data_IF_147560559250
#
_entry.id   IF_147560559250
#
_cell.length_a   1.000
_cell.length_b   1.000
_cell.length_c   1.000
_cell.angle_alpha   90.00
_cell.angle_beta   90.00
_cell.angle_gamma   90.00
#
_symmetry.space_group_name_H-M   'P 1'
#
loop_
_entity.id
_entity.type
_entity.pdbx_description
1 polymer ?
#
# COMPACT_ATOMS: atom_id res chain seq x y z
N UNK A 1 -10.64 0.09 -19.05
CA UNK A 1 -11.04 0.56 -17.66
C UNK A 1 -10.12 -1.39 -17.35
N UNK A 2 -11.12 -2.43 -17.78
CA UNK A 2 -11.01 -3.48 -17.02
C UNK A 2 -9.95 -4.29 -16.90
N UNK A 3 -9.06 -3.73 -18.02
CA UNK A 3 -7.33 -4.36 -18.04
C UNK A 3 -6.48 -3.13 -16.88
N UNK A 4 -6.61 -1.85 -16.98
CA UNK A 4 -5.95 -0.90 -16.66
C UNK A 4 -6.38 -0.95 -15.17
N UNK A 5 -7.65 -0.87 -14.60
CA UNK A 5 -8.10 -1.37 -13.07
C UNK A 5 -7.90 -2.20 -12.93
N UNK A 6 -7.49 -3.88 -13.40
CA UNK A 6 -7.34 -4.71 -12.97
C UNK A 6 -5.48 -5.04 -13.15
N UNK A 7 -5.04 -4.88 -13.87
CA UNK A 7 -3.34 -4.50 -13.72
C UNK A 7 -3.00 -3.89 -12.13
N UNK A 8 -3.49 -2.55 -11.88
CA UNK A 8 -3.67 -1.73 -10.42
C UNK A 8 -4.00 -2.41 -9.64
N UNK A 9 -4.93 -2.97 -9.08
CA UNK A 9 -5.20 -4.13 -8.55
C UNK A 9 -4.17 -4.95 -8.20
N UNK A 10 -4.11 -5.70 -9.05
CA UNK A 10 -3.08 -6.94 -8.78
C UNK A 10 -2.09 -6.11 -8.40
N UNK A 11 -1.15 -5.06 -8.93
CA UNK A 11 0.07 -4.34 -8.05
C UNK A 11 -0.15 -3.96 -6.98
N UNK A 12 -1.64 -3.71 -6.38
CA UNK A 12 -2.07 -3.07 -5.34
C UNK A 12 -1.96 -3.87 -3.98
N UNK A 13 -1.99 -5.50 -4.70
CA UNK A 13 -2.17 -6.38 -3.40
C UNK A 13 -0.41 -6.79 -3.33
N UNK A 14 0.75 -6.41 -4.16
CA UNK A 14 1.82 -6.80 -3.92
C UNK A 14 2.49 -5.59 -3.26
N UNK A 15 1.76 -4.62 -3.33
CA UNK A 15 2.22 -3.05 -2.40
C UNK A 15 1.86 -3.49 -1.27
N UNK A 16 0.55 -3.85 -1.20
CA UNK A 16 -0.48 -4.18 0.14
C UNK A 16 0.48 -4.63 1.53
N UNK A 17 0.92 -6.27 1.01
CA UNK A 17 1.96 -6.82 2.21
C UNK A 17 3.27 -6.56 2.09
N UNK A 18 3.74 -5.72 0.98
CA UNK A 18 5.03 -4.96 1.03
C UNK A 18 5.06 -3.79 1.98
N UNK A 19 3.67 -3.19 1.86
CA UNK A 19 3.80 -2.12 2.92
C UNK A 19 3.77 -2.80 4.34
N UNK A 20 2.93 -3.83 4.52
CA UNK A 20 3.03 -4.79 6.17
C UNK A 20 4.09 -5.28 6.65
N UNK A 21 4.85 -5.48 5.50
CA UNK A 21 6.54 -6.03 5.72
C UNK A 21 7.43 -4.76 6.04
N UNK A 22 7.31 -3.65 5.55
CA UNK A 22 7.85 -2.38 5.52
C UNK A 22 7.51 -1.76 7.19
N UNK A 23 6.49 -1.69 7.13
CA UNK A 23 5.87 -1.39 8.34
C UNK A 23 6.73 -2.17 9.49
N UNK A 24 6.66 -3.30 9.49
CA UNK A 24 7.34 -4.29 10.45
C UNK A 24 9.24 -4.04 10.83
N UNK A 25 9.33 -3.47 9.50
CA UNK A 25 10.81 -3.11 9.74
C UNK A 25 10.56 -1.66 10.20
N UNK A 26 9.71 -0.61 10.01
CA UNK A 26 9.46 0.30 10.47
C UNK A 26 9.96 0.02 12.21
N UNK A 27 8.84 -1.14 12.74
CA UNK A 27 8.59 -1.34 14.33
C UNK A 27 9.73 -1.90 14.80
N UNK A 28 11.10 -2.32 14.20
CA UNK A 28 12.25 -2.62 14.61
C UNK A 28 13.13 -1.44 14.01
N UNK A 29 13.63 -0.40 13.53
CA UNK A 29 14.28 0.43 13.25
C UNK A 29 13.91 1.54 14.33
N UNK A 30 12.55 1.81 14.84
CA UNK A 30 12.05 2.70 15.92
C UNK A 30 11.95 1.99 17.01
N UNK A 31 12.21 0.59 17.28
CA UNK A 31 12.08 0.04 18.39
C UNK A 31 10.67 -0.14 18.96
N UNK A 32 9.48 -0.34 18.49
CA UNK A 32 7.94 -0.05 18.44
C UNK A 32 7.86 -0.99 19.57
N UNK A 33 7.22 -1.54 20.23
CA UNK A 33 6.15 -2.42 21.10
C UNK A 33 5.31 -2.85 20.50
N UNK A 34 4.94 -4.24 20.29
CA UNK A 34 4.44 -5.14 19.30
C UNK A 34 2.51 -5.21 20.41
N UNK A 35 2.60 -5.24 21.51
CA UNK A 35 1.83 -5.24 22.31
C UNK A 35 0.50 -4.87 21.44
N UNK A 36 0.49 -3.75 20.40
CA UNK A 36 -0.41 -3.32 19.88
C UNK A 36 -1.23 -4.16 18.49
N UNK A 37 -0.53 -5.59 18.22
CA UNK A 37 -0.99 -6.42 17.48
C UNK A 37 -1.67 -7.67 18.77
N UNK A 38 -1.41 -7.70 19.61
CA UNK A 38 -1.59 -9.12 20.52
C UNK A 38 -3.14 -9.47 20.05
N UNK A 39 -3.24 -10.65 18.96
CA UNK A 39 -4.52 -11.53 18.86
C UNK A 39 -5.80 -10.73 19.64
N UNK A 40 -5.77 -10.91 20.73
CA UNK A 40 -6.80 -10.78 22.20
C UNK A 40 -7.13 -8.94 21.73
N UNK A 41 -6.20 -7.88 21.32
CA UNK A 41 -7.08 -6.86 21.07
C UNK A 41 -7.88 -6.91 19.95
N UNK A 42 -7.56 -7.59 18.91
CA UNK A 42 -8.35 -7.42 17.28
C UNK A 42 -9.43 -8.56 17.38
N UNK A 43 -9.24 -9.67 18.05
CA UNK A 43 -10.53 -10.45 18.46
C UNK A 43 -11.76 -9.63 18.86
N UNK A 44 -11.61 -8.55 19.73
CA UNK A 44 -12.46 -7.96 20.56
C UNK A 44 -13.24 -6.98 19.36
N UNK A 45 -12.68 -7.09 18.11
CA UNK A 45 -12.60 -6.07 16.53
C UNK A 45 -12.92 -6.42 15.82
N UNK A 46 -13.60 -7.17 15.20
CA UNK A 46 -12.76 -8.91 14.32
C UNK A 46 -13.20 -8.41 12.76
N UNK A 47 -12.26 -7.49 12.59
CA UNK A 47 -12.86 -6.96 11.09
C UNK A 47 -11.50 -7.92 10.30
N UNK A 48 -11.93 -8.95 9.10
CA UNK A 48 -10.82 -9.65 8.52
C UNK A 48 -9.76 -9.47 8.45
N UNK A 49 -9.47 -8.04 7.74
CA UNK A 49 -8.24 -7.27 7.21
C UNK A 49 -7.44 -7.04 8.72
N UNK A 50 -8.66 -6.55 9.24
CA UNK A 50 -7.25 -6.31 10.83
C UNK A 50 -6.95 -7.72 11.71
N UNK A 51 -7.64 -8.38 11.66
CA UNK A 51 -6.63 -9.52 12.47
C UNK A 51 -5.91 -10.31 11.17
N UNK A 52 -6.04 -10.41 10.31
CA UNK A 52 -5.02 -10.24 9.15
C UNK A 52 -3.53 -9.86 9.16
N UNK A 53 -3.66 -8.52 9.71
CA UNK A 53 -2.45 -7.55 9.13
C UNK A 53 -2.30 -7.61 10.92
N UNK A 54 -2.42 -7.67 11.99
CA UNK A 54 -2.35 -8.28 13.68
C UNK A 54 -1.67 -9.43 13.59
N UNK A 55 -2.03 -10.59 12.89
CA UNK A 55 -1.00 -11.78 13.01
C UNK A 55 -0.04 -11.65 12.02
N UNK A 56 0.23 -11.09 10.79
CA UNK A 56 1.31 -10.68 10.08
C UNK A 56 2.85 -9.81 10.41
N UNK A 57 1.97 -9.10 11.50
CA UNK A 57 2.81 -8.23 12.24
C UNK A 57 3.64 -8.38 13.30
N UNK A 58 2.58 -9.57 14.03
CA UNK A 58 3.32 -9.93 15.23
C UNK A 58 4.01 -11.44 14.87
N UNK A 59 3.90 -12.36 14.11
CA UNK A 59 4.66 -13.21 13.37
C UNK A 59 6.24 -12.62 12.69
N UNK A 60 5.84 -11.25 12.26
CA UNK A 60 7.54 -10.73 11.43
C UNK A 60 8.10 -9.96 12.74
N UNK A 61 7.31 -9.82 13.90
CA UNK A 61 8.24 -9.37 15.00
C UNK A 61 8.80 -10.32 15.83
N UNK A 62 8.54 -11.57 15.63
CA UNK A 62 8.63 -12.58 16.59
C UNK A 62 10.51 -13.31 16.32
N UNK A 63 11.04 -13.24 17.56
CA UNK A 63 12.27 -13.32 17.91
C UNK A 63 13.71 -11.97 17.61
N UNK A 64 13.07 -11.29 17.22
CA UNK A 64 14.12 -10.05 17.09
C UNK A 64 14.84 -9.69 18.31
N UNK A 65 15.97 -9.81 18.06
CA UNK A 65 17.14 -8.98 19.30
C UNK A 65 16.46 -7.59 19.70
N UNK A 66 16.56 -6.62 18.33
CA UNK A 66 15.96 -5.17 18.52
C UNK A 66 14.91 -4.97 19.68
N UNK A 67 14.20 -5.93 19.52
CA UNK A 67 12.85 -6.32 20.19
C UNK A 67 13.27 -6.34 21.63
N UNK A 68 14.39 -7.32 21.73
CA UNK A 68 14.59 -7.63 23.27
C UNK A 68 14.87 -6.72 23.74
N UNK A 69 15.91 -6.04 23.46
CA UNK A 69 16.83 -4.85 23.77
C UNK A 69 16.21 -4.31 24.49
N UNK A 70 14.97 -3.73 24.06
CA UNK A 70 14.68 -2.59 25.25
C UNK A 70 12.82 -2.89 25.98
N UNK A 71 13.19 -4.16 25.59
CA UNK A 71 11.26 -4.57 26.69
C UNK A 71 11.18 -4.29 28.13
N UNK A 72 11.87 -3.97 28.71
CA UNK A 72 12.19 -3.73 29.92
C UNK A 72 12.33 -2.22 30.35
N UNK A 73 13.21 -1.70 29.53
CA UNK A 73 14.16 -0.26 29.79
C UNK A 73 12.93 0.58 28.98
N UNK A 74 12.11 0.39 28.13
CA UNK A 74 11.16 1.86 27.07
C UNK A 74 10.19 2.43 27.98
N UNK A 75 10.85 3.54 28.08
CA UNK A 75 9.82 4.55 29.00
C UNK A 75 8.14 4.84 28.40
N UNK A 76 8.24 4.33 27.31
CA UNK A 76 7.07 4.82 25.92
C UNK A 76 5.59 4.24 26.50
N UNK A 77 4.63 4.94 27.06
CA UNK A 77 3.51 4.57 27.50
C UNK A 77 2.60 3.77 25.68
N UNK A 78 2.82 4.21 25.00
CA UNK A 78 2.34 4.51 23.52
C UNK A 78 3.03 4.73 22.55
N UNK A 79 3.15 3.96 21.63
CA UNK A 79 3.60 4.44 20.23
C UNK A 79 2.49 4.99 19.51
N UNK A 80 3.31 5.50 18.53
CA UNK A 80 2.72 6.75 17.75
C UNK A 80 1.47 6.42 16.77
N UNK A 81 0.23 6.48 16.43
CA UNK A 81 -0.78 5.95 15.77
C UNK A 81 -0.29 5.49 14.31
N UNK A 82 0.57 5.68 13.62
CA UNK A 82 1.26 5.38 12.53
C UNK A 82 1.79 4.16 12.31
N UNK A 83 2.32 3.87 13.94
CA UNK A 83 2.91 2.25 14.57
C UNK A 83 1.75 1.41 15.17
N UNK A 84 1.21 2.04 16.03
CA UNK A 84 0.09 1.36 16.93
C UNK A 84 -1.32 0.69 15.88
N UNK A 85 -1.59 1.58 15.46
CA UNK A 85 -3.16 1.87 14.61
C UNK A 85 -2.61 0.89 13.36
N UNK A 86 -1.31 0.10 12.84
CA UNK A 86 -1.03 -0.47 11.14
C UNK A 86 -1.84 -1.60 11.05
N UNK A 87 -2.90 -2.68 12.45
CA UNK A 87 -3.65 -3.58 11.83
C UNK A 87 -5.37 -3.12 11.40
N UNK A 88 -5.17 -1.81 12.12
CA UNK A 88 -6.80 -0.85 11.84
C UNK A 88 -6.88 -0.18 10.35
N UNK A 89 -5.96 0.43 10.17
CA UNK A 89 -5.98 1.48 8.68
C UNK A 89 -5.53 0.34 7.61
N UNK A 90 -4.63 -0.14 7.95
CA UNK A 90 -4.15 -1.22 6.90
C UNK A 90 -5.07 -2.45 6.87
N UNK A 91 -5.63 -2.91 7.57
CA UNK A 91 -6.56 -4.05 7.73
C UNK A 91 -8.03 -3.73 6.41
N UNK A 92 -8.17 -2.45 7.14
CA UNK A 92 -9.43 -1.32 6.04
C UNK A 92 -9.33 -1.63 4.68
N UNK A 93 -7.75 -1.18 4.28
CA UNK A 93 -7.32 -1.05 2.98
C UNK A 93 -7.43 -2.28 2.59
N UNK A 94 -6.82 -3.57 3.21
CA UNK A 94 -6.90 -4.60 2.49
C UNK A 94 -8.27 -5.24 2.15
N UNK A 95 -9.10 -5.17 2.93
CA UNK A 95 -10.97 -5.40 2.61
C UNK A 95 -11.49 -4.64 1.77
N UNK A 96 -11.35 -3.31 1.23
CA UNK A 96 -11.14 -2.55 0.39
C UNK A 96 -10.44 -2.87 -0.72
N UNK A 97 -9.68 -3.09 -0.93
CA UNK A 97 -8.96 -3.68 -2.44
C UNK A 97 -9.44 -5.04 -2.56
N UNK A 98 -10.08 -6.14 -1.45
CA UNK A 98 -10.50 -7.23 -1.56
C UNK A 98 -11.78 -7.32 -2.40
N UNK A 99 -12.97 -6.37 -1.49
CA UNK A 99 -14.10 -5.72 -2.53
C UNK A 99 -13.94 -5.41 -4.09
N UNK A 100 -12.90 -4.47 -4.35
CA UNK A 100 -12.73 -3.97 -5.88
C UNK A 100 -12.19 -5.33 -6.54
N UNK A 101 -11.53 -6.33 -6.00
CA UNK A 101 -10.60 -7.20 -6.90
C UNK A 101 -11.76 -8.05 -7.06
N UNK A 102 -13.25 -8.64 -5.93
CA UNK A 102 -14.14 -9.46 -6.71
C UNK A 102 -14.95 -8.87 -7.46
N UNK A 103 -14.84 -7.53 -7.08
CA UNK A 103 -15.88 -6.89 -8.55
C UNK A 103 -15.36 -7.04 -9.89
N UNK A 104 -14.09 -6.52 -9.70
CA UNK A 104 -13.60 -6.73 -11.56
C UNK A 104 -13.59 -8.49 -11.69
N UNK A 105 -13.23 -9.23 -10.87
CA UNK A 105 -13.50 -10.37 -11.24
C UNK A 105 -14.33 -11.22 -11.91
N UNK A 106 -15.48 -10.43 -11.62
CA UNK A 106 -17.35 -10.55 -12.49
C UNK A 106 -16.88 -9.84 -13.29
N UNK A 107 -16.42 -9.01 -13.59
CA UNK A 107 -16.46 -8.04 -15.04
C UNK A 107 -15.66 -8.64 -15.78
N UNK A 108 -14.56 -9.13 -15.71
CA UNK A 108 -13.47 -9.38 -16.25
C UNK A 108 -14.19 -11.34 -17.17
N UNK A 109 -14.72 -11.94 -15.84
CA UNK A 109 -16.13 -12.97 -16.50
C UNK A 109 -17.29 -12.82 -17.09
N UNK A 110 -17.42 -11.13 -17.53
CA UNK A 110 -18.55 -11.13 -17.83
C UNK A 110 -19.11 -10.99 -18.98
N UNK A 111 -19.69 -11.07 -20.23
CA UNK A 111 -20.05 -10.62 -21.44
C UNK A 111 -20.49 -9.09 -21.15
N UNK A 112 -19.92 -8.17 -22.06
CA UNK A 112 -20.44 -6.79 -21.92
C UNK A 112 -20.25 -5.93 -22.95
N UNK A 113 -21.10 -6.94 -24.16
CA UNK A 113 -20.96 -6.42 -25.61
C UNK A 113 -22.50 -5.96 -25.80
N UNK A 114 -23.01 -5.23 -26.50
CA UNK A 114 -24.35 -4.96 -27.19
C UNK A 114 -24.48 -5.19 -28.74
N UNK A 115 -25.43 -5.87 -29.52
CA UNK A 115 -26.53 -6.53 -28.59
C UNK A 115 -26.21 -7.86 -28.44
N UNK A 116 -26.74 -8.75 -27.49
CA UNK A 116 -26.39 -10.30 -26.78
C UNK A 116 -26.86 -10.86 -27.59
N UNK A 117 -26.31 -12.26 -28.31
CA UNK A 117 -26.86 -13.30 -28.61
C UNK A 117 -26.97 -14.10 -27.79
N UNK A 118 -28.14 -14.50 -27.39
CA UNK A 118 -28.52 -15.75 -26.89
C UNK A 118 -29.76 -16.96 -26.98
N UNK A 119 -29.57 -17.86 -26.35
CA UNK A 119 -30.28 -19.00 -26.55
C UNK A 119 -31.69 -18.41 -26.55
N UNK A 120 -33.16 -18.91 -27.46
CA UNK A 120 -34.52 -18.20 -27.05
C UNK A 120 -35.39 -19.30 -26.14
N UNK A 121 -36.37 -19.07 -26.10
CA UNK A 121 -37.18 -19.87 -25.43
C UNK A 121 -37.32 -20.90 -25.74
N UNK A 122 -37.48 -21.54 -27.26
CA UNK A 122 -37.54 -22.36 -27.61
C UNK A 122 -35.99 -23.02 -27.70
N UNK A 123 -35.55 -24.21 -27.80
CA UNK A 123 -34.47 -25.13 -28.13
C UNK A 123 -34.19 -24.84 -29.41
N UNK A 124 -33.07 -24.26 -29.81
CA UNK A 124 -32.08 -24.01 -30.82
C UNK A 124 -32.88 -22.86 -31.43
N UNK A 125 -33.92 -22.06 -30.85
CA UNK A 125 -33.94 -20.72 -31.47
C UNK A 125 -33.13 -19.79 -30.67
N UNK A 126 -32.84 -18.57 -31.77
CA UNK A 126 -31.66 -17.27 -31.04
C UNK A 126 -32.36 -16.25 -31.33
N UNK A 127 -32.39 -15.54 -30.08
CA UNK A 127 -32.78 -14.19 -29.66
C UNK A 127 -31.25 -13.54 -29.72
N UNK A 128 -31.80 -12.21 -30.38
CA UNK A 128 -31.05 -10.64 -30.24
C UNK A 128 -31.43 -9.80 -29.12
N UNK A 129 -30.83 -9.44 -28.06
CA UNK A 129 -31.48 -9.04 -27.15
C UNK A 129 -30.19 -7.64 -26.98
N UNK A 130 -31.09 -6.05 -27.21
CA UNK A 130 -30.62 -4.89 -26.71
C UNK A 130 -30.69 -4.74 -24.86
N UNK A 131 -29.39 -4.39 -24.79
CA UNK A 131 -29.11 -4.46 -23.15
C UNK A 131 -27.80 -3.28 -23.22
N UNK A 132 -27.63 -3.18 -21.78
CA UNK A 132 -26.24 -2.25 -21.15
C UNK A 132 -25.12 -2.62 -20.36
N UNK A 133 -24.51 -3.80 -20.82
CA UNK A 133 -23.93 -4.69 -20.15
C UNK A 133 -22.70 -4.21 -20.37
N UNK A 134 -22.30 -3.00 -21.55
CA UNK A 134 -20.85 -2.12 -21.98
C UNK A 134 -20.68 -1.09 -20.42
N UNK A 135 -21.81 -1.19 -19.27
CA UNK A 135 -22.26 0.19 -18.82
C UNK A 135 -20.83 -0.15 -17.48
N UNK A 136 -20.06 0.19 -17.31
CA UNK A 136 -18.98 -0.25 -16.21
C UNK A 136 -19.20 0.77 -14.88
N UNK A 137 -20.46 0.96 -14.58
CA UNK A 137 -20.69 1.34 -13.18
C UNK A 137 -19.80 1.23 -11.95
N UNK A 138 -19.87 -0.30 -11.54
CA UNK A 138 -19.50 -0.88 -10.68
C UNK A 138 -18.19 -1.66 -10.92
N UNK A 139 -17.39 -1.23 -11.82
CA UNK A 139 -16.26 -1.23 -11.98
C UNK A 139 -15.44 0.35 -11.53
N UNK A 140 -15.74 1.51 -12.03
CA UNK A 140 -16.37 2.74 -11.58
C UNK A 140 -16.10 3.09 -10.20
N UNK A 141 -17.18 2.12 -9.21
CA UNK A 141 -17.03 2.58 -8.01
C UNK A 141 -16.23 1.86 -7.13
N UNK A 142 -15.77 0.67 -7.28
CA UNK A 142 -14.89 -0.25 -6.92
C UNK A 142 -13.04 0.74 -7.32
N UNK A 143 -12.72 1.11 -8.45
CA UNK A 143 -11.88 1.60 -8.56
C UNK A 143 -11.63 2.76 -7.72
N UNK A 144 -12.53 3.46 -7.44
CA UNK A 144 -12.20 4.98 -6.85
C UNK A 144 -12.68 4.60 -5.22
N UNK A 145 -13.39 3.06 -5.00
CA UNK A 145 -13.01 3.06 -3.51
C UNK A 145 -11.66 2.53 -3.52
N UNK A 146 -11.04 1.74 -4.50
CA UNK A 146 -9.68 1.21 -3.82
C UNK A 146 -8.81 2.19 -3.90
N UNK A 147 -9.05 3.62 -4.82
CA UNK A 147 -7.71 4.42 -4.40
C UNK A 147 -7.64 5.02 -3.27
N UNK A 148 -8.81 5.39 -2.89
CA UNK A 148 -9.15 5.74 -1.35
C UNK A 148 -8.23 5.31 -0.79
N UNK A 149 -8.61 3.96 -0.72
CA UNK A 149 -8.23 2.75 0.39
C UNK A 149 -6.13 2.90 0.59
N UNK A 150 -6.29 3.25 -0.88
CA UNK A 150 -4.33 2.77 -1.14
C UNK A 150 -3.54 4.33 -1.01
N UNK A 151 -4.75 5.26 -1.21
CA UNK A 151 -4.39 6.52 -0.67
C UNK A 151 -4.08 7.02 0.75
N UNK A 152 -5.29 6.15 1.45
CA UNK A 152 -5.13 5.66 3.08
C UNK A 152 -3.65 5.45 3.96
N UNK A 153 -3.24 3.88 2.62
CA UNK A 153 -2.00 3.75 2.75
C UNK A 153 -0.88 4.11 2.33
N UNK A 154 -0.90 4.48 1.60
CA UNK A 154 0.49 5.85 1.74
C UNK A 154 0.53 6.87 2.63
N UNK A 155 -0.32 7.12 3.03
CA UNK A 155 -0.82 8.82 4.27
C UNK A 155 -0.09 7.96 5.70
N UNK A 156 -0.49 6.58 5.58
CA UNK A 156 0.15 5.98 6.99
C UNK A 156 2.00 5.57 6.97
N UNK A 157 2.25 5.25 5.79
CA UNK A 157 3.57 4.89 5.68
C UNK A 157 4.30 6.25 5.57
N UNK A 158 3.48 7.21 5.00
CA UNK A 158 4.73 8.51 4.91
C UNK A 158 4.48 8.73 6.28
N UNK A 159 3.84 9.18 7.33
CA UNK A 159 3.64 9.37 8.56
C UNK A 159 4.53 8.42 9.21
N UNK A 160 5.04 7.44 8.78
CA UNK A 160 5.98 5.89 9.63
C UNK A 160 7.05 6.82 9.03
N UNK A 161 7.73 7.37 7.41
CA UNK A 161 8.86 8.01 7.55
C UNK A 161 9.05 8.81 8.06
N UNK A 162 8.14 9.61 8.46
CA UNK A 162 8.03 11.18 9.16
C UNK A 162 8.79 10.54 10.66
N UNK A 163 8.23 9.62 11.19
CA UNK A 163 8.71 9.15 12.59
C UNK A 163 10.34 8.83 12.51
N UNK A 164 10.65 7.69 11.35
CA UNK A 164 11.99 7.73 11.12
C UNK A 164 12.89 8.78 11.24
N UNK A 165 12.91 9.98 10.31
CA UNK A 165 13.42 11.12 10.04
C UNK A 165 13.74 11.32 11.35
N UNK A 166 12.89 11.69 12.23
CA UNK A 166 12.91 12.79 13.62
C UNK A 166 12.90 12.54 14.79
N UNK A 167 12.62 11.05 14.86
CA UNK A 167 12.75 10.46 16.64
C UNK A 167 14.21 10.44 16.74
N UNK A 168 15.04 11.55 17.04
CA UNK A 168 16.45 11.63 17.51
C UNK A 168 16.95 10.89 18.67
N UNK A 169 15.47 10.53 19.76
CA UNK A 169 15.85 9.49 20.60
C UNK A 169 16.81 8.18 20.18
N UNK A 170 16.03 7.79 19.08
CA UNK A 170 16.24 6.30 18.86
C UNK A 170 17.38 6.09 17.32
N UNK A 171 16.87 7.19 16.51
CA UNK A 171 17.86 6.99 15.27
C UNK A 171 18.29 8.43 15.26
N UNK A 172 20.02 9.01 14.31
CA UNK A 172 20.10 9.73 13.64
C UNK A 172 19.49 10.97 13.32
N UNK A 173 19.68 12.01 13.39
CA UNK A 173 18.84 13.23 12.21
C UNK A 173 18.60 12.96 11.04
N UNK A 174 17.43 12.56 10.28
CA UNK A 174 17.18 12.57 8.73
C UNK A 174 18.12 11.03 8.18
N UNK A 175 18.43 9.84 9.48
CA UNK A 175 19.30 9.17 9.50
C UNK A 175 20.17 8.97 9.03
N UNK A 176 20.95 10.32 9.05
CA UNK A 176 22.22 10.68 8.80
C UNK A 176 23.69 9.91 9.16
N UNK A 177 24.55 9.50 8.75
CA UNK A 177 25.08 8.81 9.30
C UNK A 177 26.59 10.26 9.45
N UNK A 178 26.43 11.49 9.65
CA UNK A 178 27.69 12.54 9.99
C UNK A 178 26.32 13.86 9.60
N UNK A 179 25.54 13.56 10.92
CA UNK A 179 24.52 15.15 10.72
C UNK A 179 24.94 16.27 11.07
N UNK A 180 24.50 17.22 9.88
CA UNK A 180 25.30 18.70 10.16
C UNK A 180 25.90 18.49 8.83
N UNK A 181 26.58 17.73 8.23
CA UNK A 181 26.85 17.77 6.78
C UNK A 181 26.29 16.93 5.72
N UNK A 182 25.86 15.82 6.53
CA UNK A 182 24.89 14.82 5.34
C UNK A 182 23.17 15.52 5.56
N UNK A 183 22.57 15.57 4.47
CA UNK A 183 20.75 15.50 4.79
C UNK A 183 20.44 14.32 4.68
N UNK A 184 20.58 12.51 4.43
CA UNK A 184 20.21 11.93 4.52
C UNK A 184 18.82 11.56 3.74
N UNK A 185 17.70 11.16 4.40
CA UNK A 185 16.32 11.03 4.23
C UNK A 185 15.71 12.16 3.80
N UNK A 186 15.98 13.13 4.22
CA UNK A 186 15.62 14.63 4.43
C UNK A 186 14.11 14.81 2.98
N UNK A 187 15.25 14.87 2.29
CA UNK A 187 14.59 15.57 1.14
C UNK A 187 13.80 13.94 0.59
N UNK A 188 14.00 12.85 0.92
CA UNK A 188 13.32 11.97 -0.03
C UNK A 188 12.04 11.80 1.32
N UNK A 189 12.07 12.02 2.52
CA UNK A 189 10.75 12.47 3.28
C UNK A 189 9.80 13.51 2.60
N UNK A 190 9.98 14.60 1.82
CA UNK A 190 9.87 15.73 0.90
C UNK A 190 9.11 15.35 -0.53
N UNK A 191 9.83 14.16 -0.80
CA UNK A 191 9.62 13.70 -1.92
C UNK A 191 7.71 12.62 -1.43
N UNK A 192 8.46 11.93 -0.15
CA UNK A 192 6.60 10.79 -0.06
C UNK A 192 5.76 12.05 0.18
N UNK A 193 5.92 13.03 0.61
CA UNK A 193 4.88 13.78 1.34
C UNK A 193 4.21 14.77 0.12
N UNK A 194 4.80 14.81 -0.88
CA UNK A 194 4.24 15.60 -2.33
C UNK A 194 3.61 14.46 -2.79
N UNK A 195 4.14 13.27 -2.81
CA UNK A 195 3.21 12.31 -3.65
C UNK A 195 1.88 11.98 -3.05
N UNK A 196 1.74 11.79 -1.27
CA UNK A 196 0.56 12.04 -0.68
C UNK A 196 -0.38 13.32 -0.90
N UNK A 197 0.35 14.40 -1.34
CA UNK A 197 -0.72 14.70 -1.42
C UNK A 197 -0.99 15.08 -2.38
N UNK A 198 -0.47 14.77 -3.60
CA UNK A 198 -1.23 14.38 -5.07
C UNK A 198 -2.01 13.46 -5.08
N UNK A 199 -2.41 12.43 -4.05
CA UNK A 199 -3.02 11.66 -4.29
C UNK A 199 -4.49 11.50 -3.47
N UNK A 200 -4.45 12.62 -2.80
CA UNK A 200 -5.65 13.69 -1.85
C UNK A 200 -6.12 13.70 -2.86
N UNK A 201 -5.62 14.48 -4.20
CA UNK A 201 -6.57 14.90 -5.15
C UNK A 201 -7.28 14.16 -5.64
N UNK A 202 -6.04 13.04 -5.73
CA UNK A 202 -6.60 11.38 -7.31
C UNK A 202 -7.80 10.90 -6.81
N UNK A 203 -7.94 11.02 -5.19
CA UNK A 203 -9.09 10.28 -4.51
C UNK A 203 -10.58 11.18 -4.78
N UNK A 204 -10.72 12.24 -5.25
CA UNK A 204 -11.54 12.38 -5.76
C UNK A 204 -12.64 11.70 -6.80
N UNK A 205 -13.92 10.79 -6.13
CA UNK A 205 -13.92 9.84 -7.53
C UNK A 205 -14.62 10.61 -8.61
N UNK A 206 -13.88 9.74 -9.72
CA UNK A 206 -14.32 10.38 -10.63
C UNK A 206 -15.77 9.62 -11.33
N UNK A 207 -16.43 8.21 -10.95
CA UNK A 207 -17.49 7.69 -11.01
C UNK A 207 -18.65 8.28 -10.43
N UNK A 208 -18.64 9.64 -9.66
CA UNK A 208 -19.67 10.65 -9.26
C UNK A 208 -20.15 11.42 -10.64
N UNK A 209 -19.44 11.97 -11.52
CA UNK A 209 -19.27 12.18 -12.81
C UNK A 209 -20.21 11.82 -13.87
N UNK A 210 -20.66 12.75 -14.74
CA UNK A 210 -21.33 12.00 -16.00
C UNK A 210 -21.83 13.29 -16.83
N UNK A 211 -21.33 13.03 -18.51
CA UNK A 211 -21.77 14.01 -19.08
C UNK A 211 -22.44 13.68 -20.55
N UNK A 212 -23.64 13.84 -20.50
CA UNK A 212 -24.36 13.01 -22.30
C UNK A 212 -23.31 13.70 -23.36
N UNK A 213 -23.49 12.25 -24.07
CA UNK A 213 -23.24 12.42 -25.01
C UNK A 213 -23.88 12.21 -26.21
N UNK A 214 -23.78 11.71 -27.84
CA UNK A 214 -24.29 11.24 -28.92
C UNK A 214 -25.86 11.42 -28.64
N UNK A 215 -25.87 12.61 -28.76
CA UNK A 215 -27.20 13.89 -28.70
C UNK A 215 -28.40 13.19 -27.55
N UNK A 216 -27.86 13.18 -26.46
CA UNK A 216 -28.28 12.34 -25.46
C UNK A 216 -29.11 10.88 -25.55
N UNK A 217 -28.19 10.04 -26.67
CA UNK A 217 -28.04 8.95 -26.22
C UNK A 217 -27.60 8.33 -25.47
N UNK A 218 -26.55 8.61 -25.22
CA UNK A 218 -25.30 8.59 -24.26
C UNK A 218 -25.78 8.80 -22.83
N UNK A 219 -26.52 9.09 -22.48
CA UNK A 219 -27.14 10.46 -21.27
C UNK A 219 -26.43 10.52 -20.30
N UNK A 220 -26.03 8.82 -19.98
CA UNK A 220 -25.38 8.47 -18.61
C UNK A 220 -24.25 7.67 -18.54
N UNK A 221 -22.94 7.99 -17.89
CA UNK A 221 -21.83 7.13 -18.32
C UNK A 221 -21.45 6.79 -16.78
N UNK A 222 -20.38 5.96 -16.87
CA UNK A 222 -19.61 5.51 -15.36
C UNK A 222 -18.53 6.37 -15.17
N UNK A 223 -17.78 6.95 -16.15
CA UNK A 223 -16.35 7.84 -16.09
C UNK A 223 -14.86 6.35 -15.49
N UNK A 224 -15.51 5.05 -16.04
CA UNK A 224 -14.93 3.75 -15.46
C UNK A 224 -13.21 3.79 -15.56
N UNK A 225 -13.18 4.75 -16.95
CA UNK A 225 -11.82 4.75 -17.65
C UNK A 225 -10.98 5.92 -16.33
N UNK A 226 -11.41 6.95 -16.51
CA UNK A 226 -10.68 7.60 -15.64
C UNK A 226 -10.41 6.89 -14.00
N UNK A 227 -11.72 6.32 -13.53
CA UNK A 227 -11.42 6.06 -12.01
C UNK A 227 -10.02 5.42 -12.33
N UNK A 228 -10.30 3.81 -13.07
CA UNK A 228 -9.22 2.86 -13.40
C UNK A 228 -7.46 3.84 -13.58
N UNK A 229 -7.47 4.63 -14.26
CA UNK A 229 -6.07 5.65 -14.80
C UNK A 229 -6.20 6.35 -13.06
N UNK A 230 -6.87 6.94 -12.50
CA UNK A 230 -6.13 7.42 -11.29
C UNK A 230 -5.64 6.42 -10.10
N UNK A 231 -6.63 5.36 -10.26
CA UNK A 231 -6.30 4.05 -9.74
C UNK A 231 -4.71 3.80 -9.40
N UNK A 232 -4.75 3.49 -10.96
CA UNK A 232 -3.16 3.71 -11.02
C UNK A 232 -1.74 3.95 -11.19
N UNK A 233 -2.15 5.45 -10.89
CA UNK A 233 -1.86 6.42 -11.01
C UNK A 233 -1.13 6.29 -9.06
N UNK A 234 -1.58 6.06 -8.33
CA UNK A 234 -2.04 6.30 -6.63
C UNK A 234 -1.65 5.45 -6.89
N UNK A 235 -1.66 4.30 -6.86
CA UNK A 235 -0.85 2.92 -6.88
C UNK A 235 0.94 3.04 -7.00
N UNK A 236 1.22 3.71 -8.02
CA UNK A 236 2.62 3.78 -8.26
C UNK A 236 3.04 4.53 -6.99
N UNK A 237 2.10 5.70 -6.95
CA UNK A 237 2.54 6.92 -6.38
C UNK A 237 3.29 5.99 -5.01
N UNK A 238 1.87 5.52 -4.45
CA UNK A 238 2.12 4.76 -3.46
C UNK A 238 3.51 3.54 -2.49
N UNK A 239 3.42 2.95 -4.30
CA UNK A 239 4.37 2.26 -4.09
C UNK A 239 5.92 2.67 -4.05
N UNK A 240 6.31 4.68 -4.75
CA UNK A 240 6.83 5.09 -4.33
C UNK A 240 7.24 5.75 -2.85
N UNK A 241 6.26 5.92 -2.21
CA UNK A 241 6.45 6.49 -0.95
C UNK A 241 6.86 4.75 0.19
N UNK A 242 6.59 3.92 0.16
CA UNK A 242 6.58 2.48 0.30
C UNK A 242 7.92 2.48 0.17
N UNK A 243 8.29 2.52 -1.20
CA UNK A 243 9.84 2.33 -1.26
C UNK A 243 11.04 2.94 -0.31
N UNK A 244 10.39 4.14 -0.17
CA UNK A 244 10.95 5.30 0.85
C UNK A 244 10.76 4.95 2.05
N UNK A 245 10.08 4.50 2.29
CA UNK A 245 9.70 4.18 4.31
C UNK A 245 11.02 2.60 3.87
N UNK A 246 10.70 1.60 3.33
CA UNK A 246 11.40 0.78 3.53
C UNK A 246 13.06 1.08 3.23
N UNK A 247 13.52 1.43 2.48
CA UNK A 247 14.91 2.02 2.39
C UNK A 247 15.12 2.77 4.12
N UNK A 248 14.42 3.76 4.11
CA UNK A 248 14.35 4.32 5.75
C UNK A 248 14.55 3.50 6.53
N UNK A 249 13.52 2.75 7.00
CA UNK A 249 13.67 1.27 7.77
C UNK A 249 14.75 0.79 7.93
N UNK A 250 15.30 0.15 6.80
CA UNK A 250 16.21 -0.82 6.40
C UNK A 250 17.66 -0.26 6.99
N UNK A 251 18.14 1.47 6.71
CA UNK A 251 18.73 1.96 7.52
C UNK A 251 18.74 2.44 8.89
N UNK A 252 17.59 2.26 9.20
CA UNK A 252 17.14 2.42 10.78
C UNK A 252 17.59 1.02 11.73
N UNK A 253 16.96 0.37 11.34
CA UNK A 253 17.62 -1.56 11.86
C UNK A 253 19.42 -1.40 11.58
N UNK A 254 19.96 -0.93 10.10
CA UNK A 254 21.45 -0.81 10.66
C UNK A 254 22.05 -0.03 11.31
N UNK A 255 21.57 0.72 12.26
CA UNK A 255 21.43 1.57 13.18
C UNK A 255 21.56 0.93 14.46
N UNK A 256 20.92 -0.42 14.41
CA UNK A 256 20.94 -1.26 15.73
C UNK A 256 21.87 -2.41 15.66
N UNK A 257 22.98 -2.18 14.72
CA UNK A 257 24.02 -3.06 14.84
C UNK A 257 25.04 -3.00 15.97
N UNK A 258 25.29 -4.12 16.59
CA UNK A 258 25.18 -5.57 16.02
C UNK A 258 23.99 -6.21 16.44
N UNK A 259 22.95 -5.94 17.02
CA UNK A 259 21.41 -6.76 17.34
C UNK A 259 20.59 -7.07 15.94
N UNK A 260 20.37 -8.13 15.62
CA UNK A 260 19.78 -8.23 15.07
C UNK A 260 17.94 -8.85 14.81
N UNK A 261 17.36 -8.14 13.86
CA UNK A 261 16.64 -8.17 13.85
C UNK A 261 15.65 -10.11 13.92
N UNK A 262 14.49 -10.09 13.51
CA UNK A 262 13.78 -11.44 12.91
C UNK A 262 14.38 -11.81 12.11
N UNK A 263 14.17 -13.41 11.65
CA UNK A 263 14.78 -13.94 10.44
C UNK A 263 14.14 -13.45 9.62
N UNK A 264 13.01 -13.29 9.35
CA UNK A 264 12.13 -12.73 8.32
C UNK A 264 11.99 -11.18 7.65
N UNK A 265 12.64 -10.42 8.85
CA UNK A 265 12.89 -9.41 8.65
C UNK A 265 14.73 -9.02 7.84
N UNK A 266 15.25 -10.00 8.41
CA UNK A 266 16.77 -9.88 8.16
C UNK A 266 16.32 -10.01 6.38
N UNK A 267 15.94 -10.92 6.68
CA UNK A 267 15.63 -12.08 5.24
C UNK A 267 15.30 -10.58 3.76
N UNK A 268 14.47 -9.99 4.35
CA UNK A 268 13.79 -9.15 3.62
C UNK A 268 14.67 -7.60 3.39
N UNK A 269 15.10 -7.28 4.64
CA UNK A 269 16.62 -6.40 4.75
C UNK A 269 17.70 -6.80 3.29
N UNK A 270 17.83 -8.35 3.38
CA UNK A 270 18.74 -8.70 2.87
C UNK A 270 18.48 -8.44 0.94
N UNK A 271 17.48 -8.70 0.60
CA UNK A 271 16.80 -8.18 -0.61
C UNK A 271 16.58 -7.05 -0.60
N UNK A 272 16.32 -6.52 0.20
CA UNK A 272 16.60 -4.37 0.11
C UNK A 272 18.14 -4.14 -0.82
N UNK A 273 18.95 -5.02 -0.22
CA UNK A 273 20.60 -4.62 -0.10
C UNK A 273 20.64 -4.88 -1.91
N UNK A 274 20.39 -6.15 -2.24
CA UNK A 274 20.59 -5.98 -3.46
C UNK A 274 20.23 -4.86 -4.54
N UNK A 275 19.17 -4.12 -4.19
CA UNK A 275 18.60 -3.41 -4.85
C UNK A 275 19.32 -1.95 -4.82
N UNK A 276 18.86 -1.80 -2.98
CA UNK A 276 19.38 0.02 -2.86
C UNK A 276 20.53 -0.83 -1.43
N UNK A 277 21.39 -1.20 -1.95
CA UNK A 277 22.78 -1.12 -1.09
C UNK A 277 22.52 0.22 0.57
N UNK A 278 23.44 -0.48 1.34
CA UNK A 278 23.36 0.36 2.58
C UNK A 278 24.21 1.62 2.15
N UNK A 279 23.61 3.05 2.57
CA UNK A 279 24.09 4.35 2.06
C UNK A 279 24.97 4.46 2.85
N UNK A 280 26.17 5.28 2.34
CA UNK A 280 28.06 5.14 3.19
C UNK A 280 27.86 6.99 3.05
N UNK A 281 26.80 7.72 2.68
CA UNK A 281 26.99 9.50 2.65
C UNK A 281 25.62 9.56 1.83
N UNK A 282 25.82 10.83 1.73
CA UNK A 282 24.63 11.23 1.04
C UNK A 282 24.77 11.03 -0.49
N UNK A 283 23.96 10.87 -1.03
CA UNK A 283 23.92 9.95 -2.68
C UNK A 283 22.25 10.88 -3.16
N UNK A 284 22.60 10.51 -4.52
CA UNK A 284 21.36 10.13 -5.05
C UNK A 284 20.39 9.75 -5.38
N UNK A 285 19.08 9.39 -4.85
CA UNK A 285 17.99 8.69 -4.28
C UNK A 285 17.39 8.06 -5.34
N UNK A 286 16.96 8.84 -6.61
CA UNK A 286 15.42 9.09 -7.35
C UNK A 286 15.72 7.36 -7.80
N UNK A 287 17.21 7.11 -8.49
CA UNK A 287 16.86 5.66 -9.31
C UNK A 287 16.64 4.27 -8.27
N UNK A 288 17.30 4.20 -7.21
CA UNK A 288 16.63 3.75 -6.03
C UNK A 288 15.58 3.70 -5.69
N UNK A 289 14.80 4.43 -5.40
CA UNK A 289 13.36 4.71 -5.22
C UNK A 289 12.47 4.62 -5.97
N UNK A 290 12.61 4.25 -7.32
CA UNK A 290 11.99 3.24 -8.85
C UNK A 290 12.15 2.38 -8.82
N UNK A 291 13.64 1.55 -8.48
CA UNK A 291 14.04 0.23 -8.52
C UNK A 291 13.48 -0.41 -7.30
N UNK A 292 13.67 0.15 -6.15
CA UNK A 292 12.40 -0.36 -5.55
C UNK A 292 10.72 -0.64 -5.03
N UNK A 293 10.46 0.79 -5.91
CA UNK A 293 8.79 0.49 -6.10
C UNK A 293 8.47 -0.41 -7.01
N UNK A 294 9.60 -1.06 -8.29
CA UNK A 294 9.31 -1.68 -9.38
C UNK A 294 9.31 -3.23 -8.34
N UNK A 295 10.03 -3.28 -7.86
CA UNK A 295 10.22 -4.39 -6.76
C UNK A 295 8.92 -4.83 -5.78
N UNK A 296 8.76 -3.95 -5.43
CA UNK A 296 7.10 -4.08 -4.81
C UNK A 296 6.13 -4.47 -5.58
N UNK A 297 6.05 -3.13 -6.52
CA UNK A 297 5.00 -3.37 -7.21
C UNK A 297 4.98 -5.00 -8.30
N UNK A 298 5.78 -5.57 -8.11
CA UNK A 298 6.25 -6.74 -8.73
C UNK A 298 6.32 -8.40 -7.87
N UNK A 299 5.78 -7.78 -6.68
CA UNK A 299 6.18 -9.05 -5.58
C UNK A 299 7.45 -9.15 -4.84
N UNK A 300 8.38 -9.26 -5.83
CA UNK A 300 9.75 -9.30 -5.60
C UNK A 300 9.98 -9.55 -3.72
N UNK A 301 9.40 -8.59 -2.32
CA UNK A 301 9.70 -8.67 -1.68
C UNK A 301 8.79 -9.52 -0.59
N UNK A 302 7.97 -10.65 -1.47
CA UNK A 302 6.60 -10.52 -0.55
C UNK A 302 6.54 -12.47 -1.27
N UNK A 303 6.93 -12.58 -2.01
CA UNK A 303 7.28 -13.99 -2.48
C UNK A 303 8.32 -14.77 -2.57
#
# INVERSE_FOLDING_TARGET
MKAVGGLALFEAMNLFYSSVLTGAMTMEALKGTPVAFDKRIHELKPHAGQLEVAEMLEGMLKGSQIRASHKHTDKRVQDPYSLRCMPQAMGAARDAIEYALNVFEIELGSVTDNPLVVEGKKKGEIEVLSGGNFHGQAVAFAADFAAIAITALGNISERRIAQLVSDFKILPPFLARNPGLESGFMIAHVTAAALCNENKILSHPASSDSISTSANKEDFVSMGMNAALKLSTVVRNVARIVAIEMMAAGEGIEFHRPLKSSARLEAALAKLREVSPAFKGDEVFSERIENVAEDILSGHFVS
#
